data_IF_886324659028
#
_entry.id   IF_886324659028
#
_cell.length_a   1.000
_cell.length_b   1.000
_cell.length_c   1.000
_cell.angle_alpha   90.00
_cell.angle_beta   90.00
_cell.angle_gamma   90.00
#
_symmetry.space_group_name_H-M   'P 1'
#
loop_
_entity.id
_entity.type
_entity.pdbx_description
1 polymer ?
#
# COMPACT_ATOMS: atom_id res chain seq x y z
N UNK A 1 2.80 -22.16 15.97
CA UNK A 1 2.13 -21.42 15.22
C UNK A 1 0.80 -21.54 15.20
N UNK A 2 0.00 -20.55 15.64
CA UNK A 2 -1.26 -20.33 15.37
C UNK A 2 -1.34 -19.27 14.28
N UNK A 3 -1.11 -19.67 13.06
CA UNK A 3 -1.73 -19.24 11.85
C UNK A 3 -3.15 -18.40 11.65
N UNK A 4 -3.72 -17.08 11.86
CA UNK A 4 -4.47 -16.33 11.10
C UNK A 4 -4.43 -16.78 10.16
N UNK A 5 -5.48 -17.78 9.41
CA UNK A 5 -5.36 -17.25 7.84
C UNK A 5 -6.02 -15.77 7.49
N UNK A 6 -5.07 -15.05 7.26
CA UNK A 6 -5.75 -13.90 6.74
C UNK A 6 -5.27 -14.27 5.15
N UNK A 7 -6.36 -13.92 4.14
CA UNK A 7 -6.24 -14.39 2.87
C UNK A 7 -5.51 -12.87 2.15
N UNK A 8 -4.33 -12.92 2.54
CA UNK A 8 -3.28 -12.12 1.83
C UNK A 8 -3.12 -12.35 0.86
N UNK A 9 -3.51 -12.38 -0.37
CA UNK A 9 -2.74 -12.54 -1.51
C UNK A 9 -1.72 -11.67 -1.96
N UNK A 10 -0.52 -11.95 -1.68
CA UNK A 10 0.95 -10.83 -1.70
C UNK A 10 1.61 -11.21 -2.69
N UNK A 11 1.84 -9.92 -3.48
CA UNK A 11 2.46 -9.63 -4.74
C UNK A 11 4.12 -8.71 -4.03
N UNK A 12 5.20 -9.08 -4.69
CA UNK A 12 6.32 -8.39 -4.46
C UNK A 12 7.00 -9.02 -2.77
N UNK A 13 7.14 -10.00 -2.16
CA UNK A 13 8.07 -10.69 -1.65
C UNK A 13 9.69 -9.81 -0.70
N UNK A 14 9.40 -9.33 0.34
CA UNK A 14 10.74 -8.58 0.74
C UNK A 14 11.04 -9.48 2.14
N UNK A 15 12.01 -10.01 2.13
CA UNK A 15 12.55 -10.66 3.20
C UNK A 15 13.86 -10.19 3.89
N UNK A 16 13.60 -9.72 5.12
CA UNK A 16 15.28 -8.98 5.76
C UNK A 16 15.07 -9.95 7.14
N UNK A 17 16.46 -10.16 7.03
CA UNK A 17 17.04 -11.12 7.88
C UNK A 17 17.93 -10.29 8.79
N UNK A 18 17.89 -9.42 10.36
CA UNK A 18 18.62 -9.30 11.27
C UNK A 18 18.82 -10.07 12.14
N UNK A 19 21.01 -10.56 12.09
CA UNK A 19 21.59 -11.33 13.05
C UNK A 19 22.03 -10.69 14.21
N UNK A 20 21.06 -11.29 15.63
CA UNK A 20 21.53 -10.45 16.56
C UNK A 20 22.48 -11.50 17.29
N UNK A 21 23.90 -11.30 16.81
CA UNK A 21 24.80 -11.36 17.57
C UNK A 21 25.44 -10.93 19.18
N UNK A 22 25.80 -11.91 20.12
CA UNK A 22 26.95 -11.15 21.14
C UNK A 22 28.06 -11.83 20.96
N UNK A 23 29.31 -10.56 21.34
CA UNK A 23 28.65 -9.49 21.73
C UNK A 23 29.31 -8.99 20.25
N UNK A 24 27.59 -7.50 20.25
CA UNK A 24 27.91 -6.74 19.15
C UNK A 24 29.15 -6.10 18.91
N UNK A 25 30.02 -6.18 17.86
CA UNK A 25 30.74 -4.91 18.17
C UNK A 25 30.35 -3.68 17.50
N UNK A 26 30.83 -2.50 18.29
CA UNK A 26 29.92 -1.10 18.26
C UNK A 26 29.13 -1.19 16.91
N UNK A 27 29.45 -1.41 15.52
CA UNK A 27 29.30 -0.26 14.65
C UNK A 27 28.41 -1.05 13.49
N UNK A 28 27.78 -2.65 13.48
CA UNK A 28 26.89 -3.06 12.53
C UNK A 28 26.37 -4.60 12.52
N UNK A 29 25.07 -4.33 13.12
CA UNK A 29 24.35 -5.40 13.23
C UNK A 29 24.31 -5.93 11.38
N UNK A 30 24.97 -7.72 11.02
CA UNK A 30 25.18 -8.50 9.44
C UNK A 30 23.34 -7.89 9.46
N UNK A 31 23.19 -7.43 8.14
CA UNK A 31 21.96 -7.62 7.85
C UNK A 31 21.73 -8.35 6.20
N UNK A 32 20.73 -9.66 5.64
CA UNK A 32 20.43 -9.82 4.82
C UNK A 32 19.22 -9.52 4.34
N UNK A 33 18.95 -8.71 2.87
CA UNK A 33 17.90 -8.76 2.46
C UNK A 33 17.80 -9.42 1.29
N UNK A 34 16.68 -9.74 0.60
CA UNK A 34 15.90 -10.79 -0.62
C UNK A 34 14.91 -10.18 -0.91
N UNK A 35 15.00 -10.04 -2.19
CA UNK A 35 13.29 -9.24 -2.49
C UNK A 35 12.70 -9.93 -3.91
N UNK A 36 11.72 -10.58 -3.64
CA UNK A 36 11.14 -12.06 -4.59
C UNK A 36 9.74 -11.41 -5.47
N UNK A 37 9.70 -10.57 -6.53
CA UNK A 37 8.91 -9.84 -7.23
C UNK A 37 8.12 -11.09 -7.99
N UNK A 38 8.61 -11.98 -9.09
CA UNK A 38 8.31 -12.95 -10.33
C UNK A 38 7.15 -13.67 -9.44
N UNK A 39 6.81 -14.42 -8.28
CA UNK A 39 5.83 -15.34 -8.19
C UNK A 39 4.38 -15.52 -8.22
N UNK A 40 3.77 -14.15 -7.78
CA UNK A 40 2.39 -13.40 -7.70
C UNK A 40 2.34 -12.41 -8.63
N UNK A 41 3.28 -11.92 -9.04
CA UNK A 41 3.67 -10.03 -9.87
C UNK A 41 2.20 -10.57 -11.19
N UNK A 42 1.67 -11.65 -11.78
CA UNK A 42 0.93 -11.34 -12.94
C UNK A 42 -0.27 -12.01 -12.74
N UNK A 43 -0.43 -13.24 -11.63
CA UNK A 43 -0.89 -13.70 -11.25
C UNK A 43 -1.09 -14.48 -9.99
N UNK A 44 -1.88 -13.84 -8.67
CA UNK A 44 -2.17 -14.30 -7.32
C UNK A 44 -1.61 -15.50 -6.63
N UNK A 45 -2.65 -16.34 -7.96
CA UNK A 45 -2.42 -18.01 -7.93
C UNK A 45 -1.25 -18.58 -8.15
N UNK A 46 0.02 -17.56 -8.60
CA UNK A 46 1.40 -18.25 -8.12
C UNK A 46 1.96 -18.43 -6.85
N UNK A 47 1.14 -17.94 -5.52
CA UNK A 47 1.49 -17.78 -4.57
C UNK A 47 2.10 -19.77 -4.18
N UNK A 48 1.10 -20.32 -4.39
CA UNK A 48 1.06 -21.51 -3.88
C UNK A 48 2.43 -22.50 -4.07
N UNK A 49 2.66 -21.95 -5.03
CA UNK A 49 4.50 -22.44 -6.07
C UNK A 49 5.46 -22.42 -4.71
N UNK A 50 5.37 -21.14 -4.34
CA UNK A 50 6.27 -20.65 -2.90
C UNK A 50 6.32 -21.76 -1.77
N UNK A 51 4.85 -21.97 -1.42
CA UNK A 51 4.91 -22.91 -0.11
C UNK A 51 5.35 -23.60 0.45
N UNK A 52 5.63 -24.85 -0.74
CA UNK A 52 6.70 -25.71 0.13
C UNK A 52 8.33 -25.36 -0.09
N UNK A 53 9.00 -24.36 -0.96
CA UNK A 53 10.10 -24.24 -0.54
C UNK A 53 10.37 -23.09 0.39
N UNK A 54 9.11 -22.27 0.58
CA UNK A 54 9.44 -21.49 1.98
C UNK A 54 9.41 -21.72 3.27
N UNK A 55 8.01 -23.45 3.20
CA UNK A 55 8.26 -24.21 4.33
C UNK A 55 9.95 -24.95 4.84
N UNK A 56 10.17 -25.67 3.67
CA UNK A 56 11.25 -25.98 3.54
C UNK A 56 12.48 -25.01 4.18
N UNK A 57 12.68 -23.90 3.71
CA UNK A 57 13.60 -22.64 4.15
C UNK A 57 13.32 -22.41 5.87
N UNK A 58 12.32 -22.14 5.98
CA UNK A 58 11.96 -22.43 7.14
C UNK A 58 12.54 -23.14 8.31
N UNK A 59 12.02 -24.26 8.27
CA UNK A 59 12.56 -25.81 8.94
C UNK A 59 14.02 -25.81 8.53
N UNK A 60 14.77 -25.31 7.82
CA UNK A 60 15.85 -25.32 7.82
C UNK A 60 16.37 -24.59 8.65
N UNK A 61 16.56 -23.03 8.61
CA UNK A 61 16.77 -21.96 9.61
C UNK A 61 16.49 -22.36 10.67
N UNK A 62 15.12 -23.29 11.18
CA UNK A 62 15.11 -23.84 12.02
C UNK A 62 15.74 -24.73 13.04
N UNK A 63 16.08 -25.74 11.96
CA UNK A 63 16.90 -27.04 12.16
C UNK A 63 18.06 -26.86 12.63
N UNK A 64 18.53 -25.98 11.60
CA UNK A 64 20.43 -25.49 12.04
C UNK A 64 20.62 -23.99 13.30
N UNK A 65 19.44 -24.08 14.06
CA UNK A 65 19.05 -23.04 15.35
C UNK A 65 19.34 -21.63 14.62
N UNK A 66 19.55 -21.16 13.38
CA UNK A 66 19.54 -19.84 12.80
C UNK A 66 18.86 -18.87 13.32
N UNK A 67 17.26 -19.58 13.52
CA UNK A 67 16.68 -18.52 14.40
C UNK A 67 16.71 -18.22 15.42
N UNK A 68 17.89 -18.58 16.26
CA UNK A 68 17.63 -18.47 18.07
C UNK A 68 18.64 -17.21 18.10
N UNK A 69 19.32 -16.49 16.43
CA UNK A 69 20.15 -15.40 16.73
C UNK A 69 19.24 -14.75 15.48
N UNK A 70 18.37 -14.41 14.94
CA UNK A 70 17.73 -13.99 13.92
C UNK A 70 16.62 -13.40 14.11
N UNK A 71 16.30 -12.09 13.70
CA UNK A 71 14.69 -11.46 13.43
C UNK A 71 14.94 -11.49 11.75
N UNK A 72 13.64 -11.74 11.92
CA UNK A 72 12.97 -12.11 10.18
C UNK A 72 11.74 -10.71 10.10
N UNK A 73 12.16 -10.06 9.58
CA UNK A 73 11.44 -9.61 8.99
C UNK A 73 10.63 -9.48 7.48
N UNK A 74 9.52 -9.95 7.52
CA UNK A 74 9.02 -10.77 6.10
C UNK A 74 7.76 -9.46 5.71
N UNK A 75 7.71 -8.92 4.73
CA UNK A 75 6.59 -7.80 4.12
C UNK A 75 6.69 -7.42 2.65
N UNK A 76 5.85 -7.09 2.55
CA UNK A 76 5.43 -6.23 0.94
C UNK A 76 5.41 -4.66 0.75
N UNK A 77 5.69 -4.75 -0.65
CA UNK A 77 5.63 -3.04 -0.61
C UNK A 77 4.04 -2.72 -1.10
N UNK A 78 3.34 -3.80 -1.74
CA UNK A 78 2.08 -3.48 -2.19
C UNK A 78 1.21 -4.89 -1.70
N UNK A 79 -0.23 -5.09 -1.86
CA UNK A 79 -1.17 -5.92 -2.31
C UNK A 79 -0.88 -6.38 -3.72
N UNK A 80 -2.10 -6.94 -4.45
CA UNK A 80 -1.77 -6.95 -5.36
C UNK A 80 -3.08 -5.92 -6.36
N UNK A 81 -2.37 -5.32 -7.27
CA UNK A 81 -2.58 -4.46 -8.27
C UNK A 81 -3.09 -4.13 -9.18
N UNK A 82 -3.96 -5.40 -9.73
CA UNK A 82 -4.22 -5.67 -11.25
C UNK A 82 -4.91 -6.94 -11.52
N UNK A 83 -5.81 -6.98 -12.71
CA UNK A 83 -6.39 -8.46 -11.94
C UNK A 83 -8.25 -8.31 -11.80
N UNK A 84 -8.43 -9.22 -12.03
CA UNK A 84 -9.73 -9.08 -11.63
C UNK A 84 -10.66 -9.09 -10.65
N UNK A 85 -9.91 -9.45 -9.38
CA UNK A 85 -9.81 -9.01 -8.32
C UNK A 85 -9.92 -7.56 -7.53
N UNK A 86 -8.49 -6.83 -8.50
CA UNK A 86 -8.89 -5.70 -7.86
C UNK A 86 -9.80 -4.93 -7.87
N UNK A 87 -10.89 -4.83 -9.13
CA UNK A 87 -12.05 -4.41 -9.36
C UNK A 87 -13.17 -4.74 -8.11
N UNK A 88 -12.87 -5.40 -6.99
CA UNK A 88 -13.88 -6.06 -5.88
C UNK A 88 -13.67 -5.09 -5.19
N UNK A 89 -14.20 -4.86 -3.66
CA UNK A 89 -14.13 -3.97 -2.62
C UNK A 89 -13.10 -4.60 -1.42
N UNK A 90 -12.85 -5.84 -1.64
CA UNK A 90 -11.66 -6.57 -0.98
C UNK A 90 -10.37 -5.86 -2.16
N UNK A 91 -10.06 -6.57 -3.04
CA UNK A 91 -9.15 -6.43 -3.63
C UNK A 91 -8.97 -4.81 -3.67
N UNK A 92 -9.50 -3.98 -3.57
CA UNK A 92 -9.37 -2.39 -3.21
C UNK A 92 -8.70 -2.42 -1.96
N UNK A 93 -8.60 -2.64 -0.70
CA UNK A 93 -7.98 -2.77 0.32
C UNK A 93 -6.76 -3.32 0.29
N UNK A 94 -6.63 -4.91 -0.46
CA UNK A 94 -5.96 -5.73 -0.40
C UNK A 94 -4.74 -5.09 -1.56
N UNK A 95 -5.40 -4.04 -2.02
CA UNK A 95 -3.87 -3.21 -3.07
C UNK A 95 -3.01 -2.19 -2.16
N UNK A 96 -3.62 -1.67 -1.19
CA UNK A 96 -3.48 -0.77 -0.32
C UNK A 96 -2.56 -1.44 0.70
N UNK A 97 -3.01 -2.75 1.29
CA UNK A 97 -2.58 -3.39 2.54
C UNK A 97 -1.54 -4.41 2.15
N UNK A 98 -0.16 -3.93 2.10
CA UNK A 98 1.17 -4.57 2.12
C UNK A 98 1.10 -5.84 3.39
N UNK A 99 1.25 -6.79 3.57
CA UNK A 99 1.53 -7.81 4.88
C UNK A 99 3.03 -7.47 5.30
N UNK A 100 2.70 -7.64 6.36
CA UNK A 100 4.57 -7.42 7.48
C UNK A 100 4.12 -8.38 8.86
N UNK A 101 5.21 -9.93 8.44
CA UNK A 101 5.38 -10.28 10.14
C UNK A 101 6.98 -10.08 10.59
N UNK A 102 7.40 -10.18 11.64
CA UNK A 102 7.62 -10.26 12.14
C UNK A 102 8.31 -11.95 13.30
N UNK A 103 9.34 -12.38 12.55
CA UNK A 103 9.72 -13.74 13.57
C UNK A 103 10.94 -13.19 14.46
N UNK A 104 10.76 -13.48 15.61
CA UNK A 104 11.93 -12.85 16.47
C UNK A 104 12.42 -14.29 17.04
N UNK A 105 13.77 -14.35 17.64
CA UNK A 105 13.76 -15.39 18.47
C UNK A 105 13.34 -16.47 19.21
N UNK A 106 13.12 -17.43 19.79
CA UNK A 106 12.28 -18.25 20.38
C UNK A 106 12.67 -17.68 22.17
N UNK A 107 13.89 -16.77 22.28
CA UNK A 107 14.44 -16.44 23.77
C UNK A 107 13.88 -14.90 24.17
N UNK A 108 13.34 -14.18 23.10
CA UNK A 108 13.32 -12.77 22.97
C UNK A 108 12.08 -12.62 23.36
N UNK A 109 11.34 -13.65 23.04
CA UNK A 109 9.73 -13.32 24.17
C UNK A 109 9.85 -13.55 25.52
N UNK A 110 10.71 -14.46 26.49
CA UNK A 110 10.62 -15.01 27.63
C UNK A 110 12.06 -13.98 28.22
N UNK A 111 12.43 -13.06 27.36
CA UNK A 111 13.47 -11.85 28.25
C UNK A 111 12.92 -10.78 28.28
N UNK A 112 11.91 -10.61 26.97
CA UNK A 112 11.54 -9.41 27.16
C UNK A 112 10.09 -9.14 26.96
N UNK A 113 9.09 -10.02 28.14
CA UNK A 113 7.79 -9.86 28.24
C UNK A 113 6.92 -8.74 27.96
N UNK A 114 7.38 -7.85 28.48
CA UNK A 114 6.91 -6.09 28.38
C UNK A 114 6.58 -5.82 26.88
N UNK A 115 8.18 -6.02 25.80
CA UNK A 115 8.43 -5.65 24.96
C UNK A 115 7.29 -6.50 24.02
N UNK A 116 7.28 -8.00 23.96
CA UNK A 116 6.57 -8.45 23.22
C UNK A 116 5.19 -8.39 23.65
N UNK A 117 4.55 -8.07 24.71
CA UNK A 117 3.32 -7.47 25.05
C UNK A 117 2.96 -6.14 24.25
N UNK A 118 3.51 -5.55 24.23
CA UNK A 118 3.24 -3.90 23.13
C UNK A 118 3.61 -4.30 22.12
N UNK A 119 4.55 -4.88 21.33
CA UNK A 119 4.12 -5.44 20.15
C UNK A 119 3.42 -6.01 19.85
N UNK A 120 2.45 -7.21 20.27
CA UNK A 120 1.47 -7.76 20.16
C UNK A 120 0.42 -6.75 20.36
N UNK A 121 -0.61 -5.65 21.28
CA UNK A 121 -1.10 -5.07 21.47
C UNK A 121 -0.94 -4.13 20.12
N UNK A 122 -0.09 -3.87 19.48
CA UNK A 122 0.18 -3.09 18.35
C UNK A 122 -0.54 -3.84 16.72
N UNK A 123 -0.57 -5.19 16.35
CA UNK A 123 -1.44 -5.79 15.71
C UNK A 123 -2.35 -5.50 15.46
N UNK A 124 -3.01 -4.50 16.33
CA UNK A 124 -4.57 -4.03 16.48
C UNK A 124 -4.30 -2.43 16.11
N UNK A 125 -3.21 -2.30 15.41
CA UNK A 125 -3.63 -0.70 15.55
C UNK A 125 -3.05 0.02 14.01
N UNK A 126 -3.12 1.00 13.54
CA UNK A 126 -2.62 1.33 11.89
C UNK A 126 -1.62 1.41 11.96
N UNK A 127 -0.72 1.10 10.92
CA UNK A 127 0.74 0.74 10.99
C UNK A 127 0.94 0.92 9.29
N UNK A 128 2.21 2.08 9.47
CA UNK A 128 2.76 1.77 7.99
C UNK A 128 4.16 1.60 8.15
N UNK A 129 5.02 1.81 6.62
CA UNK A 129 6.20 1.60 6.87
C UNK A 129 6.95 2.56 7.01
N UNK A 130 7.29 3.39 7.62
CA UNK A 130 7.69 4.18 8.53
C UNK A 130 7.68 3.71 10.23
N UNK A 131 6.69 3.07 10.46
CA UNK A 131 6.86 2.34 11.65
C UNK A 131 7.56 0.94 11.87
N UNK A 132 7.81 0.17 10.61
CA UNK A 132 8.59 -0.84 10.22
C UNK A 132 9.85 0.19 10.14
N UNK A 133 10.57 0.66 10.11
CA UNK A 133 11.55 1.73 9.63
C UNK A 133 12.10 1.94 11.46
N UNK A 134 11.13 2.66 12.10
CA UNK A 134 11.63 3.12 13.35
C UNK A 134 11.88 1.69 14.25
N UNK A 135 10.90 0.62 14.26
CA UNK A 135 11.03 -0.45 14.87
C UNK A 135 12.23 -1.23 14.35
N UNK A 136 13.26 -1.35 13.28
CA UNK A 136 14.51 -1.88 12.78
C UNK A 136 15.41 -1.14 13.62
N UNK A 137 15.16 0.35 13.13
CA UNK A 137 16.33 1.03 14.11
C UNK A 137 16.15 0.68 15.74
N UNK A 138 15.07 0.57 16.13
CA UNK A 138 14.53 0.08 17.44
C UNK A 138 15.74 -1.20 18.13
N UNK A 139 15.79 -2.05 17.23
CA UNK A 139 15.92 -3.73 17.12
C UNK A 139 17.57 -3.37 17.10
N UNK A 140 18.37 -2.37 16.11
CA UNK A 140 19.55 -2.15 16.23
C UNK A 140 20.01 -1.31 17.06
N UNK A 141 19.25 -0.88 17.68
CA UNK A 141 19.76 0.06 19.64
C UNK A 141 18.85 -0.43 20.55
N UNK A 142 18.89 -1.83 20.69
CA UNK A 142 17.47 -2.17 21.63
C UNK A 142 17.99 -2.15 22.83
N UNK A 143 17.13 -1.62 23.85
CA UNK A 143 17.14 -1.10 25.21
C UNK A 143 16.63 -2.03 26.08
N UNK A 144 15.53 -3.13 25.10
CA UNK A 144 15.44 -4.05 26.28
C UNK A 144 13.70 -3.47 27.33
N UNK A 145 13.77 -2.36 27.39
CA UNK A 145 12.49 -1.98 28.05
C UNK A 145 11.54 -0.71 26.93
N UNK A 146 10.08 -1.25 27.64
CA UNK A 146 9.10 -0.71 26.77
C UNK A 146 9.49 1.13 27.13
N UNK A 147 9.49 1.82 25.84
CA UNK A 147 9.42 3.08 25.94
C UNK A 147 8.09 3.94 26.08
N UNK A 148 8.06 4.85 26.10
CA UNK A 148 6.70 5.69 26.11
C UNK A 148 5.81 5.18 25.33
N UNK A 149 4.63 5.84 25.05
CA UNK A 149 3.50 5.40 24.21
C UNK A 149 3.60 6.60 22.86
N UNK A 150 3.29 6.11 22.06
CA UNK A 150 3.37 6.83 20.40
C UNK A 150 2.55 7.88 20.57
N UNK A 151 3.29 9.24 20.37
CA UNK A 151 2.60 10.31 19.80
C UNK A 151 1.54 10.55 18.42
N UNK A 152 0.17 11.12 18.53
CA UNK A 152 -0.35 11.60 17.43
C UNK A 152 0.78 12.79 16.35
N UNK A 153 0.29 12.48 15.28
CA UNK A 153 1.39 13.22 14.11
C UNK A 153 2.89 12.75 14.12
N UNK A 154 3.49 11.76 14.62
CA UNK A 154 4.74 11.53 15.09
C UNK A 154 4.56 10.63 14.03
N UNK A 155 5.54 10.78 12.34
CA UNK A 155 5.53 10.17 11.28
C UNK A 155 5.72 8.75 11.42
N UNK A 156 6.41 8.47 12.60
CA UNK A 156 7.11 6.66 12.66
C UNK A 156 7.27 6.95 14.45
N UNK A 157 5.92 5.36 14.72
CA UNK A 157 6.42 5.30 15.70
C UNK A 157 6.52 3.73 16.02
N UNK A 158 8.01 3.40 16.79
CA UNK A 158 8.31 2.22 16.85
C UNK A 158 7.41 1.56 17.50
N UNK A 159 7.20 -0.43 17.10
CA UNK A 159 6.03 -0.99 17.38
C UNK A 159 6.54 -2.02 18.51
N UNK A 160 7.50 -1.33 19.36
CA UNK A 160 8.32 -1.75 20.75
C UNK A 160 7.65 -0.26 21.40
N UNK A 161 6.76 0.44 20.84
CA UNK A 161 6.22 1.59 21.94
C UNK A 161 4.27 1.27 21.19
N UNK A 162 3.82 1.70 22.77
CA UNK A 162 2.38 1.56 21.79
C UNK A 162 1.97 2.62 20.87
N UNK A 163 1.21 2.39 19.99
CA UNK A 163 0.60 3.11 18.92
C UNK A 163 -0.38 3.62 19.51
N UNK A 164 -1.05 4.91 19.47
CA UNK A 164 -2.24 5.00 20.01
C UNK A 164 -3.53 4.61 19.01
N UNK A 165 -4.43 3.96 19.89
CA UNK A 165 -5.44 3.75 19.16
C UNK A 165 -6.32 4.61 18.12
N UNK A 166 -6.66 5.54 18.23
CA UNK A 166 -7.04 6.64 17.34
C UNK A 166 -6.18 7.28 16.36
N UNK A 167 -5.15 6.51 15.89
CA UNK A 167 -4.28 7.02 15.18
C UNK A 167 -4.90 7.09 13.90
N UNK A 168 -5.01 8.48 13.19
CA UNK A 168 -5.44 8.14 11.73
C UNK A 168 -4.60 8.22 10.68
N UNK A 169 -4.70 7.69 9.14
CA UNK A 169 -4.17 7.70 7.79
C UNK A 169 -3.09 9.10 8.04
N UNK A 170 -3.84 10.15 8.67
CA UNK A 170 -3.52 11.42 8.24
C UNK A 170 -1.78 11.60 9.39
N UNK A 171 -1.92 10.86 9.97
CA UNK A 171 -0.85 10.86 11.63
C UNK A 171 0.31 9.98 11.28
N UNK A 172 -0.30 8.91 10.41
CA UNK A 172 0.52 7.59 10.06
C UNK A 172 1.38 8.15 8.45
N UNK A 173 1.04 9.34 8.29
CA UNK A 173 1.23 9.94 6.48
C UNK A 173 1.18 9.20 5.77
N UNK A 174 -0.06 8.56 5.45
CA UNK A 174 -0.65 7.39 5.11
C UNK A 174 -1.50 8.62 3.81
N UNK A 175 -1.00 8.06 2.04
CA UNK A 175 -1.55 9.27 1.67
C UNK A 175 -3.41 8.84 1.17
N UNK A 176 -4.55 10.15 1.20
CA UNK A 176 -5.61 9.43 1.12
C UNK A 176 -6.07 8.41 0.06
N UNK A 177 -5.67 8.58 -0.98
CA UNK A 177 -5.69 7.02 -1.92
C UNK A 177 -5.48 5.68 -1.59
N UNK A 178 -4.48 5.54 -0.57
CA UNK A 178 -4.01 4.23 -0.02
C UNK A 178 -4.43 4.16 1.44
N UNK A 179 -5.41 5.21 1.97
CA UNK A 179 -6.00 4.56 3.12
C UNK A 179 -7.31 4.48 3.13
N UNK A 180 -7.20 2.99 3.79
CA UNK A 180 -8.15 2.04 4.11
C UNK A 180 -9.26 2.34 5.21
N UNK A 181 -9.15 2.97 6.08
CA UNK A 181 -9.93 3.59 7.31
C UNK A 181 -10.99 4.01 6.58
N UNK A 182 -10.99 4.01 5.84
CA UNK A 182 -12.05 4.92 5.22
C UNK A 182 -13.41 4.19 4.76
N UNK A 183 -14.55 3.86 4.89
CA UNK A 183 -15.82 3.46 4.68
C UNK A 183 -16.42 3.95 3.47
N UNK A 184 -16.58 3.36 2.43
CA UNK A 184 -16.89 3.88 1.04
C UNK A 184 -18.62 3.34 1.30
N UNK A 185 -19.47 3.72 0.15
CA UNK A 185 -20.63 3.12 -0.04
C UNK A 185 -21.33 3.77 -1.42
N UNK A 186 -21.73 3.04 -2.51
CA UNK A 186 -22.37 3.47 -3.62
C UNK A 186 -23.37 4.81 -3.63
N UNK A 187 -22.84 5.82 -4.11
CA UNK A 187 -23.75 7.17 -3.43
C UNK A 187 -25.72 7.28 -4.87
N UNK A 188 -26.22 8.35 -4.27
CA UNK A 188 -27.49 8.12 -5.14
C UNK A 188 -26.77 9.51 -6.09
N UNK A 189 -26.58 9.67 -6.87
CA UNK A 189 -25.71 10.80 -8.27
C UNK A 189 -26.80 10.75 -9.30
N UNK A 190 -27.11 12.42 -10.12
CA UNK A 190 -27.37 12.51 -10.70
C UNK A 190 -26.91 12.46 -12.01
N UNK A 191 -27.39 12.11 -13.20
CA UNK A 191 -26.40 11.85 -14.43
C UNK A 191 -25.11 12.96 -14.53
N UNK A 192 -26.00 14.10 -14.12
CA UNK A 192 -25.21 15.25 -14.66
C UNK A 192 -23.51 15.16 -13.22
N UNK A 193 -23.81 15.10 -12.19
CA UNK A 193 -22.69 15.34 -11.05
C UNK A 193 -21.99 14.17 -11.19
N UNK A 194 -22.31 12.64 -12.05
CA UNK A 194 -21.45 11.70 -12.45
C UNK A 194 -20.69 11.98 -13.05
N UNK A 195 -21.07 12.13 -14.53
CA UNK A 195 -20.45 12.50 -15.50
C UNK A 195 -19.33 14.05 -15.22
N UNK A 196 -19.53 15.02 -14.28
CA UNK A 196 -18.90 16.14 -13.83
C UNK A 196 -18.02 15.33 -13.62
N UNK A 197 -17.72 14.62 -12.38
CA UNK A 197 -16.82 14.21 -11.33
C UNK A 197 -15.55 12.99 -12.46
N UNK A 198 -16.38 12.56 -13.57
CA UNK A 198 -15.20 11.67 -14.28
C UNK A 198 -14.76 12.78 -15.13
N UNK A 199 -15.30 13.78 -15.54
CA UNK A 199 -14.57 14.63 -16.41
C UNK A 199 -13.57 15.66 -15.76
N UNK A 200 -13.77 16.01 -14.22
CA UNK A 200 -12.77 16.30 -13.21
C UNK A 200 -11.18 15.45 -13.26
N UNK A 201 -11.48 14.17 -13.05
CA UNK A 201 -10.44 13.10 -12.94
C UNK A 201 -9.75 12.79 -14.61
N UNK A 202 -10.79 12.92 -15.29
CA UNK A 202 -10.07 12.84 -16.93
C UNK A 202 -9.14 13.88 -17.55
N UNK A 203 -9.97 15.47 -16.74
CA UNK A 203 -9.10 16.57 -16.86
C UNK A 203 -7.59 16.22 -16.39
N UNK A 204 -7.88 16.52 -14.53
CA UNK A 204 -6.38 15.74 -14.51
C UNK A 204 -5.23 14.78 -14.83
N UNK A 205 -5.91 13.56 -15.56
CA UNK A 205 -5.14 12.75 -16.50
C UNK A 205 -4.20 13.49 -17.15
N UNK A 206 -5.43 14.07 -18.48
CA UNK A 206 -4.85 15.26 -19.27
C UNK A 206 -4.09 16.08 -19.17
N UNK A 207 -3.81 16.74 -17.98
CA UNK A 207 -3.05 17.45 -17.20
C UNK A 207 -1.79 16.73 -16.84
N UNK A 208 -0.90 15.60 -16.34
CA UNK A 208 -0.47 15.11 -15.53
C UNK A 208 0.69 14.51 -17.37
N UNK A 209 -0.21 14.18 -18.32
CA UNK A 209 0.39 13.84 -19.33
C UNK A 209 0.89 14.70 -20.27
N UNK A 210 0.54 16.08 -19.83
CA UNK A 210 0.31 17.69 -20.73
C UNK A 210 1.73 17.94 -21.41
N UNK A 211 2.68 17.90 -20.38
CA UNK A 211 3.87 17.97 -20.80
C UNK A 211 4.82 17.33 -21.58
N UNK A 212 3.99 16.29 -21.94
CA UNK A 212 4.55 14.90 -23.11
C UNK A 212 3.37 14.49 -24.07
N UNK A 213 2.62 15.72 -24.36
CA UNK A 213 1.67 15.88 -25.65
C UNK A 213 2.75 15.68 -26.98
N UNK A 214 3.51 15.75 -27.28
CA UNK A 214 4.52 15.78 -28.42
C UNK A 214 4.37 13.98 -29.05
N UNK A 215 4.48 12.86 -27.57
CA UNK A 215 4.40 11.56 -27.64
C UNK A 215 3.44 10.85 -27.24
N UNK A 216 2.56 11.55 -26.01
CA UNK A 216 1.22 10.89 -25.72
C UNK A 216 -0.19 11.76 -26.43
N UNK A 217 -0.58 10.41 -26.51
CA UNK A 217 -2.12 11.14 -26.78
C UNK A 217 -3.01 11.51 -25.85
N UNK A 218 -3.93 12.26 -26.04
CA UNK A 218 -5.06 12.87 -24.96
C UNK A 218 -5.89 12.25 -24.87
N UNK A 219 -5.84 11.63 -23.28
CA UNK A 219 -7.09 11.05 -23.24
C UNK A 219 -8.57 11.01 -23.13
N UNK A 220 -8.84 10.79 -23.91
CA UNK A 220 -10.75 10.95 -23.65
C UNK A 220 -11.68 9.96 -22.76
N UNK A 221 -12.27 10.92 -22.35
CA UNK A 221 -13.08 10.00 -21.26
C UNK A 221 -14.42 9.29 -21.80
N UNK A 222 -14.30 7.41 -21.95
CA UNK A 222 -14.67 6.51 -22.56
C UNK A 222 -16.28 6.16 -21.70
N UNK A 223 -16.00 6.05 -20.14
CA UNK A 223 -16.67 5.55 -19.19
C UNK A 223 -16.46 6.45 -18.06
N UNK A 224 -17.40 6.21 -16.85
CA UNK A 224 -17.65 6.21 -15.34
C UNK A 224 -17.85 5.31 -15.36
N UNK A 225 -16.80 4.51 -14.38
CA UNK A 225 -16.76 2.67 -13.86
C UNK A 225 -17.27 2.92 -12.64
N UNK A 226 -17.07 3.66 -11.70
CA UNK A 226 -17.26 3.68 -10.22
C UNK A 226 -17.30 5.16 -9.65
N UNK A 227 -18.01 4.89 -8.71
CA UNK A 227 -18.15 5.99 -7.93
C UNK A 227 -18.38 5.60 -6.60
N UNK A 228 -17.75 5.92 -5.70
CA UNK A 228 -18.11 5.62 -4.23
C UNK A 228 -17.71 6.49 -3.34
N UNK A 229 -18.68 7.45 -2.30
CA UNK A 229 -18.52 8.09 -1.58
C UNK A 229 -18.18 7.59 -0.27
N UNK A 230 -17.14 8.29 0.43
CA UNK A 230 -16.54 8.05 1.96
C UNK A 230 -17.85 8.77 2.88
N UNK A 231 -18.46 7.19 4.18
CA UNK A 231 -19.55 7.51 4.72
C UNK A 231 -18.96 7.60 6.08
N UNK A 232 -17.56 7.26 6.55
CA UNK A 232 -17.28 6.99 7.62
C UNK A 232 -16.22 8.17 7.70
N UNK A 233 -16.51 9.63 7.63
CA UNK A 233 -15.99 10.83 7.59
C UNK A 233 -14.92 11.10 8.75
N UNK A 234 -15.37 10.18 10.35
CA UNK A 234 -14.69 9.95 11.53
C UNK A 234 -14.65 11.92 12.26
N UNK A 235 -14.08 12.01 13.00
CA UNK A 235 -14.00 13.43 13.80
C UNK A 235 -13.38 14.27 12.73
N UNK A 236 -12.62 13.94 11.63
CA UNK A 236 -12.28 14.80 10.41
C UNK A 236 -12.88 15.42 9.58
N UNK A 237 -14.49 15.06 9.90
CA UNK A 237 -15.20 15.60 8.68
C UNK A 237 -15.24 17.03 8.77
N UNK A 238 -15.02 17.70 7.35
CA UNK A 238 -15.47 18.92 6.83
C UNK A 238 -16.52 19.17 6.63
N UNK A 239 -17.34 20.10 7.39
CA UNK A 239 -18.63 20.16 6.82
C UNK A 239 -18.73 20.91 5.46
N UNK A 240 -19.58 20.14 4.43
CA UNK A 240 -19.98 21.35 3.44
C UNK A 240 -18.41 20.43 1.99
N UNK A 241 -17.80 19.23 2.80
CA UNK A 241 -16.82 18.87 1.75
C UNK A 241 -17.61 16.98 2.05
N UNK A 242 -17.55 16.72 0.64
CA UNK A 242 -17.42 15.46 0.30
C UNK A 242 -16.54 14.73 -0.26
N UNK A 243 -16.13 13.52 -0.37
CA UNK A 243 -15.03 12.85 -0.71
C UNK A 243 -15.62 11.25 -1.64
N UNK A 244 -15.07 11.25 -2.73
CA UNK A 244 -15.62 10.40 -3.75
C UNK A 244 -14.09 9.61 -4.24
N UNK A 245 -14.57 8.34 -4.06
CA UNK A 245 -13.23 7.94 -4.69
C UNK A 245 -14.40 7.67 -6.32
N UNK A 246 -13.73 8.31 -7.49
CA UNK A 246 -13.91 8.11 -8.20
C UNK A 246 -12.99 7.00 -9.62
N UNK A 247 -14.07 6.04 -10.57
CA UNK A 247 -12.86 5.23 -11.35
C UNK A 247 -13.43 5.33 -12.52
N UNK A 248 -12.54 5.86 -13.55
CA UNK A 248 -12.86 5.86 -15.00
C UNK A 248 -11.78 4.65 -15.97
N UNK A 249 -12.73 4.91 -17.20
CA UNK A 249 -12.18 4.23 -18.24
C UNK A 249 -11.67 5.80 -19.19
N UNK A 250 -10.75 6.12 -19.91
CA UNK A 250 -10.36 6.20 -20.95
C UNK A 250 -9.85 5.69 -22.54
N UNK A 251 -9.64 6.65 -23.51
CA UNK A 251 -9.58 6.14 -24.32
C UNK A 251 -8.52 6.87 -24.96
N UNK A 252 -7.39 6.64 -25.90
CA UNK A 252 -7.04 5.35 -26.25
C UNK A 252 -6.27 4.18 -25.23
N UNK A 253 -6.88 2.91 -26.05
CA UNK A 253 -6.46 1.96 -24.92
C UNK A 253 -6.55 1.60 -23.62
N UNK A 254 -7.86 2.08 -23.43
CA UNK A 254 -9.06 1.27 -22.51
C UNK A 254 -8.07 1.45 -20.94
N UNK A 255 -7.92 2.93 -20.75
CA UNK A 255 -7.33 3.26 -19.83
C UNK A 255 -7.85 3.40 -18.78
N UNK A 256 -7.60 2.56 -17.46
CA UNK A 256 -8.55 2.67 -16.10
C UNK A 256 -7.77 3.73 -14.91
N UNK A 257 -8.35 4.45 -14.54
CA UNK A 257 -8.19 5.19 -13.86
C UNK A 257 -8.68 5.69 -12.49
N UNK A 258 -8.11 5.92 -11.07
CA UNK A 258 -9.11 6.01 -10.02
C UNK A 258 -8.17 7.03 -9.08
N UNK A 259 -8.73 8.03 -8.72
CA UNK A 259 -8.74 8.92 -7.95
C UNK A 259 -9.75 9.17 -6.74
N UNK A 260 -9.33 9.98 -5.44
CA UNK A 260 -9.84 9.90 -4.79
C UNK A 260 -10.30 11.82 -5.11
N UNK A 261 -11.39 12.29 -4.77
CA UNK A 261 -12.20 13.34 -5.37
C UNK A 261 -12.89 14.14 -4.55
N UNK A 262 -12.28 15.78 -3.66
CA UNK A 262 -13.24 16.12 -2.57
C UNK A 262 -14.30 17.25 -3.35
N UNK A 263 -15.17 17.22 -3.33
CA UNK A 263 -16.20 18.26 -3.74
C UNK A 263 -16.75 18.91 -2.84
N UNK A 264 -16.83 20.23 -3.16
CA UNK A 264 -16.60 21.21 -2.02
C UNK A 264 -18.22 21.85 -2.09
N UNK A 265 -19.62 21.70 -1.32
CA UNK A 265 -20.83 21.72 -1.75
C UNK A 265 -21.18 23.28 -2.14
N UNK A 266 -20.79 24.17 -1.35
CA UNK A 266 -20.74 25.61 -1.54
C UNK A 266 -20.55 26.73 -2.85
N UNK A 267 -19.31 25.62 -3.19
CA UNK A 267 -18.90 25.93 -4.86
C UNK A 267 -19.25 25.33 -5.55
N UNK A 268 -20.01 24.19 -5.35
CA UNK A 268 -20.58 23.14 -6.46
C UNK A 268 -19.26 22.49 -7.61
N UNK A 269 -18.26 22.19 -6.90
CA UNK A 269 -16.86 21.67 -7.27
C UNK A 269 -16.01 21.02 -7.08
N UNK A 270 -15.40 20.44 -7.49
CA UNK A 270 -14.64 19.11 -7.29
C UNK A 270 -13.28 19.68 -7.60
N UNK A 271 -12.22 18.71 -6.75
CA UNK A 271 -10.58 18.53 -7.28
C UNK A 271 -10.30 17.61 -6.88
N UNK A 272 -9.27 16.76 -7.90
CA UNK A 272 -8.30 15.71 -7.17
C UNK A 272 -7.74 15.97 -5.89
N UNK A 273 -7.52 15.18 -5.18
CA UNK A 273 -6.57 15.52 -4.10
C UNK A 273 -5.85 13.51 -3.77
N UNK A 274 -4.78 14.00 -3.15
CA UNK A 274 -3.83 12.81 -3.47
C UNK A 274 -3.28 12.32 -5.21
N UNK A 275 -2.84 11.49 -5.27
CA UNK A 275 -2.25 10.92 -6.88
C UNK A 275 -3.62 10.02 -7.13
N UNK A 276 -3.27 10.07 -8.82
CA UNK A 276 -3.94 9.69 -9.84
C UNK A 276 -3.13 8.06 -9.89
N UNK A 277 -4.46 7.12 -8.97
CA UNK A 277 -3.62 5.51 -9.85
C UNK A 277 -4.05 4.98 -11.03
N UNK A 278 -2.91 4.48 -11.96
CA UNK A 278 -3.61 3.50 -12.80
C UNK A 278 -4.00 1.96 -12.37
N UNK A 279 -4.93 1.53 -12.67
CA UNK A 279 -5.31 0.46 -12.06
C UNK A 279 -5.53 -1.20 -13.19
N UNK A 280 -4.60 -1.08 -14.30
CA UNK A 280 -5.29 -1.75 -14.92
C UNK A 280 -3.37 -1.84 -15.80
N UNK A 281 -2.76 -2.91 -16.58
CA UNK A 281 -1.55 -3.49 -16.56
C UNK A 281 -1.70 -1.66 -18.14
N UNK A 282 -0.75 -1.76 -18.05
CA UNK A 282 0.04 -0.15 -19.46
C UNK A 282 1.25 -0.71 -20.40
N UNK A 283 1.72 -1.88 -19.89
CA UNK A 283 2.42 -2.31 -21.10
C UNK A 283 2.17 -2.75 -22.11
N UNK A 284 3.56 -1.79 -23.22
CA UNK A 284 3.32 -2.43 -24.88
C UNK A 284 2.20 -0.72 -25.07
N UNK A 285 1.61 0.19 -24.20
CA UNK A 285 0.95 1.21 -24.53
C UNK A 285 1.67 2.57 -24.47
N UNK A 286 2.55 2.42 -23.47
CA UNK A 286 3.70 3.90 -23.05
C UNK A 286 4.65 3.72 -23.02
N UNK A 287 5.80 2.92 -23.82
CA UNK A 287 7.01 2.37 -24.27
C UNK A 287 7.67 3.75 -24.53
N UNK A 288 7.22 4.69 -25.71
CA UNK A 288 7.36 5.74 -25.59
C UNK A 288 7.92 6.81 -25.02
N UNK A 289 7.79 6.36 -23.22
CA UNK A 289 8.46 7.29 -22.06
C UNK A 289 9.25 6.25 -21.10
N UNK A 290 10.20 7.62 -21.48
CA UNK A 290 11.35 6.94 -20.56
C UNK A 290 11.49 6.31 -19.15
N UNK A 291 10.35 7.54 -18.13
CA UNK A 291 10.54 6.83 -16.65
C UNK A 291 8.70 6.82 -16.72
N UNK A 292 9.16 5.78 -15.18
CA UNK A 292 7.91 5.00 -14.99
C UNK A 292 6.53 5.98 -14.42
N UNK A 293 6.98 6.69 -13.71
CA UNK A 293 5.59 8.09 -13.64
C UNK A 293 5.24 7.97 -14.73
N UNK A 294 5.94 8.67 -15.92
CA UNK A 294 4.97 9.52 -17.03
C UNK A 294 3.80 7.83 -17.92
N UNK A 295 5.05 6.65 -17.59
CA UNK A 295 4.36 5.71 -18.55
C UNK A 295 3.15 5.16 -17.80
N UNK A 296 2.74 5.85 -16.54
CA UNK A 296 1.29 5.34 -15.96
C UNK A 296 0.21 6.05 -16.81
N UNK A 297 0.45 7.51 -17.09
CA UNK A 297 -0.40 8.47 -17.77
C UNK A 297 -0.34 8.63 -19.28
N UNK A 298 0.44 7.48 -20.22
CA UNK A 298 1.08 7.93 -21.48
C UNK A 298 -0.45 6.77 -22.13
N UNK A 299 -0.26 6.96 -23.13
CA UNK A 299 -0.61 6.59 -24.36
C UNK A 299 0.02 6.60 -25.58
N UNK A 300 0.70 6.32 -26.49
CA UNK A 300 1.75 6.55 -27.27
C UNK A 300 1.44 6.70 -28.44
N UNK A 301 1.35 7.63 -29.03
CA UNK A 301 0.54 8.39 -30.31
C UNK A 301 1.25 7.34 -31.78
N UNK A 302 2.10 6.55 -31.66
CA UNK A 302 2.87 6.01 -32.62
C UNK A 302 1.89 4.16 -32.79
N UNK A 303 1.42 4.46 -31.94
CA UNK A 303 -0.05 3.35 -31.29
C UNK A 303 -1.25 2.90 -31.85
N UNK A 304 -1.86 4.84 -32.58
CA UNK A 304 -2.63 5.23 -33.08
C UNK A 304 -2.62 4.68 -34.16
N UNK A 305 -1.67 4.65 -35.26
CA UNK A 305 -1.73 4.03 -36.41
C UNK A 305 -1.11 2.76 -36.93
N UNK A 306 -2.67 1.85 -36.41
CA UNK A 306 -2.92 0.28 -37.18
C UNK A 306 -4.66 0.15 -37.75
N UNK A 307 -4.87 0.81 -37.90
CA UNK A 307 -6.26 0.98 -38.76
C UNK A 307 -6.29 1.17 -40.08
#
# INVERSE_FOLDING_TARGET
MRTLLSHSLTFDICLLSLSLRRPPTPSHLPSDTSFLARLTHDDYNGAFMGDEIYLQFLKRLKGDNTLNNTVIVWFSDHGERFGKIRHTYQGTIESSTPYLFFVFPPWFEKKYPDVMRVFRTNQHRLTSHYDTYATMQDILNFKGVVGPKGKLGERSISMFREIPEDRTCKDARIPAEYCVCARFSKPRLSPSLDNYLGMVLRNKVSSLSKPQRAKCEDPRLSSVENILEETDTGKTATPGIRLFRVSIMTEPGNAMFEATLQFEVSKNSAKVVGEVARTNMYRGQADCMSTVEMRRYCYCKNLLKKG
#
